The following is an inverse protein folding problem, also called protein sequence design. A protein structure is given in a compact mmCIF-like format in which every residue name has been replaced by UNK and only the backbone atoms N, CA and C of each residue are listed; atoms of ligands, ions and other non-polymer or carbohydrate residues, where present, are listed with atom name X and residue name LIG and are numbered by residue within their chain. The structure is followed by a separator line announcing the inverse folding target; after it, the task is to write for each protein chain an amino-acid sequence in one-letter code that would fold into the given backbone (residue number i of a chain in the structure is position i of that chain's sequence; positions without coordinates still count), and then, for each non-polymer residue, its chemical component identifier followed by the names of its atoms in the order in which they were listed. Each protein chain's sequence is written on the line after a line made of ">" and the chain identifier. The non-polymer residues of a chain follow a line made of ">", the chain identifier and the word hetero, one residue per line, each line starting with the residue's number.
data_IF_905647244302
#
_entry.id   IF_905647244302
#
_cell.length_a   1.000
_cell.length_b   1.000
_cell.length_c   1.000
_cell.angle_alpha   90.00
_cell.angle_beta   90.00
_cell.angle_gamma   90.00
#
_symmetry.space_group_name_H-M   'P 1'
#
loop_
_entity.id
_entity.type
_entity.pdbx_description
1 polymer ?
#
# COMPACT_ATOMS: atom_id res chain seq x y z
N UNK A 1 19.11 5.32 -12.75
CA UNK A 1 19.14 4.38 -11.75
C UNK A 1 18.15 3.30 -11.80
N UNK A 2 18.65 2.06 -11.29
CA UNK A 2 17.64 0.86 -11.63
C UNK A 2 17.32 0.21 -9.94
N UNK A 3 16.09 0.43 -9.37
CA UNK A 3 15.79 -0.36 -8.55
C UNK A 3 14.49 -1.23 -8.33
N UNK A 4 14.43 -2.48 -7.81
CA UNK A 4 13.06 -3.24 -8.37
C UNK A 4 12.56 -3.37 -9.61
N UNK A 5 13.41 -3.83 -10.40
CA UNK A 5 13.04 -4.06 -11.71
C UNK A 5 12.39 -2.82 -12.63
N UNK A 6 12.65 -1.60 -12.06
CA UNK A 6 11.91 -0.25 -12.89
C UNK A 6 13.60 0.96 -12.65
N UNK A 7 13.49 1.72 -13.79
CA UNK A 7 13.87 2.87 -13.62
C UNK A 7 13.72 4.11 -12.69
N UNK A 8 14.32 4.56 -12.00
CA UNK A 8 13.78 5.57 -10.56
C UNK A 8 13.87 6.71 -11.58
N UNK A 9 12.74 7.17 -11.83
CA UNK A 9 12.23 8.62 -11.97
C UNK A 9 11.96 9.99 -11.08
N UNK A 10 12.10 11.47 -11.50
CA UNK A 10 11.62 12.24 -10.33
C UNK A 10 10.85 13.25 -11.68
N UNK A 11 9.38 13.18 -11.06
CA UNK A 11 8.69 13.41 -11.83
C UNK A 11 8.32 15.38 -11.35
N UNK A 12 8.06 16.06 -12.73
CA UNK A 12 7.88 17.63 -12.24
C UNK A 12 7.12 17.76 -11.30
N UNK A 13 6.64 17.02 -11.07
CA UNK A 13 5.37 17.56 -9.97
C UNK A 13 5.62 17.17 -8.32
N UNK A 14 7.20 16.60 -8.02
CA UNK A 14 7.49 16.50 -6.95
C UNK A 14 7.73 14.84 -6.50
N UNK A 15 6.68 14.05 -7.65
CA UNK A 15 6.68 12.50 -7.53
C UNK A 15 7.82 11.69 -7.80
N UNK A 16 8.34 10.93 -6.59
CA UNK A 16 9.23 9.91 -6.92
C UNK A 16 8.63 8.62 -7.03
N UNK A 17 8.82 7.72 -8.40
CA UNK A 17 7.87 6.61 -8.11
C UNK A 17 9.52 5.93 -9.56
N UNK A 18 9.38 4.66 -10.12
CA UNK A 18 9.72 3.80 -10.76
C UNK A 18 8.90 3.64 -12.04
N UNK A 19 9.73 3.54 -13.03
CA UNK A 19 9.01 3.81 -14.65
C UNK A 19 9.59 2.09 -15.23
N UNK A 20 9.05 1.49 -15.90
CA UNK A 20 9.46 0.71 -17.03
C UNK A 20 10.51 1.12 -18.30
N UNK A 21 10.32 2.40 -18.47
CA UNK A 21 10.69 3.15 -19.71
C UNK A 21 12.41 3.14 -19.37
N UNK A 22 13.17 2.61 -20.09
CA UNK A 22 14.56 2.55 -19.99
C UNK A 22 14.82 4.01 -20.97
N UNK A 23 15.74 4.43 -20.00
CA UNK A 23 16.50 5.86 -21.15
C UNK A 23 15.30 7.10 -20.92
N UNK A 24 14.10 7.18 -20.58
CA UNK A 24 13.06 8.25 -20.33
C UNK A 24 13.71 9.67 -19.67
N UNK A 25 13.00 10.28 -20.15
CA UNK A 25 14.00 12.10 -19.73
C UNK A 25 13.58 11.77 -18.38
N UNK A 26 12.66 11.66 -17.30
CA UNK A 26 12.86 12.16 -16.13
C UNK A 26 14.03 10.90 -15.00
N UNK A 27 14.04 10.06 -16.45
CA UNK A 27 14.98 8.39 -15.27
C UNK A 27 16.71 9.02 -15.42
N UNK A 28 16.82 9.77 -16.38
CA UNK A 28 18.19 10.68 -16.13
C UNK A 28 18.91 11.54 -14.98
N UNK A 29 19.78 10.81 -14.50
CA UNK A 29 19.92 11.46 -12.80
C UNK A 29 21.42 11.64 -12.72
N UNK A 30 21.73 13.14 -11.96
CA UNK A 30 22.93 13.51 -11.89
C UNK A 30 23.23 13.00 -10.08
N UNK A 31 24.29 12.23 -10.23
CA UNK A 31 24.89 12.16 -8.96
C UNK A 31 25.88 13.04 -8.40
N UNK A 32 26.48 13.59 -7.65
CA UNK A 32 27.06 14.63 -7.06
C UNK A 32 27.41 14.65 -6.25
N UNK A 33 28.78 14.75 -5.70
CA UNK A 33 29.44 14.45 -4.30
C UNK A 33 29.05 15.87 -3.57
N UNK A 34 28.51 15.76 -2.12
CA UNK A 34 28.02 17.03 -1.37
C UNK A 34 29.57 17.08 -0.34
N UNK A 35 29.81 15.65 0.24
CA UNK A 35 30.59 15.65 1.13
C UNK A 35 31.37 14.00 0.86
N UNK A 36 32.58 13.76 2.04
CA UNK A 36 32.92 12.66 1.81
C UNK A 36 31.76 11.42 2.17
N UNK A 37 31.39 10.51 1.74
CA UNK A 37 30.86 9.33 1.49
C UNK A 37 29.10 9.83 1.65
N UNK A 38 29.02 11.16 1.39
CA UNK A 38 27.84 11.69 1.10
C UNK A 38 27.64 12.58 0.22
N UNK A 39 25.88 12.11 -0.84
CA UNK A 39 25.63 12.52 -2.48
C UNK A 39 24.77 13.12 -2.73
N UNK A 40 24.54 14.02 -3.12
CA UNK A 40 23.12 14.86 -3.75
C UNK A 40 22.61 13.38 -4.99
N UNK A 41 21.29 13.49 -5.53
CA UNK A 41 21.20 13.13 -6.44
C UNK A 41 19.73 13.46 -6.66
N UNK A 42 20.08 14.08 -8.38
CA UNK A 42 19.27 15.44 -8.96
C UNK A 42 18.76 15.01 -10.19
N UNK A 43 17.08 15.07 -10.78
CA UNK A 43 17.23 14.72 -11.46
C UNK A 43 17.32 15.85 -13.33
N UNK A 44 17.98 15.26 -14.30
CA UNK A 44 19.01 16.25 -15.58
C UNK A 44 17.58 17.10 -16.00
N UNK A 45 16.39 16.43 -16.27
CA UNK A 45 15.12 17.18 -16.43
C UNK A 45 14.76 18.31 -15.89
N UNK A 46 14.19 17.73 -14.62
CA UNK A 46 13.34 18.42 -13.55
C UNK A 46 14.24 19.47 -12.65
N UNK A 47 15.36 19.33 -12.66
CA UNK A 47 16.21 19.98 -11.73
C UNK A 47 15.89 19.49 -10.60
N UNK A 48 14.85 18.75 -10.05
CA UNK A 48 14.73 18.58 -8.47
C UNK A 48 15.79 17.62 -8.00
N UNK A 49 15.62 17.83 -6.46
CA UNK A 49 16.92 17.11 -5.84
C UNK A 49 15.68 15.30 -5.55
N UNK A 50 16.36 14.36 -5.59
CA UNK A 50 15.91 13.79 -4.72
C UNK A 50 15.53 13.22 -3.21
N UNK A 51 14.95 13.60 -2.47
CA UNK A 51 14.76 13.77 -0.97
C UNK A 51 14.19 12.77 -0.17
N UNK A 52 14.54 12.14 1.16
CA UNK A 52 13.95 11.63 1.95
C UNK A 52 13.74 12.13 3.47
N UNK A 53 12.36 12.17 3.57
CA UNK A 53 11.90 12.63 4.64
C UNK A 53 12.39 11.36 5.96
N UNK A 54 12.56 12.29 6.80
CA UNK A 54 12.89 11.32 8.54
C UNK A 54 11.55 10.56 8.55
N UNK A 55 10.52 10.24 7.91
CA UNK A 55 9.33 9.02 7.64
C UNK A 55 9.33 8.20 7.14
N UNK A 56 10.67 8.23 6.40
CA UNK A 56 10.68 7.27 4.74
C UNK A 56 10.29 7.64 3.69
N UNK A 57 9.19 8.98 3.51
CA UNK A 57 9.06 8.88 2.31
C UNK A 57 9.81 9.27 1.29
N UNK A 58 10.07 9.05 0.28
CA UNK A 58 10.83 9.64 -0.83
C UNK A 58 9.56 10.77 -1.88
N UNK A 59 10.78 12.19 -2.04
CA UNK A 59 9.97 13.03 -2.68
C UNK A 59 10.77 13.57 -3.67
N UNK A 60 10.33 14.40 -4.50
CA UNK A 60 11.13 15.34 -5.41
C UNK A 60 11.10 16.88 -4.83
N UNK A 61 12.79 17.54 -4.42
CA UNK A 61 12.21 19.03 -3.85
C UNK A 61 13.39 20.00 -4.80
N UNK A 62 12.94 21.34 -5.36
CA UNK A 62 13.62 22.24 -5.88
C UNK A 62 15.03 22.71 -5.08
N UNK A 63 14.63 22.70 -4.00
CA UNK A 63 15.16 23.60 -2.95
C UNK A 63 16.56 22.14 -2.25
N UNK A 64 17.93 22.48 -2.40
CA UNK A 64 18.69 21.30 -1.64
C UNK A 64 18.70 21.53 -0.09
N UNK A 65 17.68 20.60 0.70
CA UNK A 65 17.38 20.26 1.74
C UNK A 65 18.52 19.25 2.25
N UNK A 66 18.14 19.34 4.11
CA UNK A 66 18.83 17.91 4.71
C UNK A 66 18.12 16.80 4.28
N UNK A 67 17.12 16.54 3.56
CA UNK A 67 16.38 15.58 2.99
C UNK A 67 17.38 14.67 1.96
N UNK A 68 17.54 15.72 0.99
CA UNK A 68 18.09 15.59 -0.15
C UNK A 68 19.78 14.92 0.02
N UNK A 69 20.38 14.47 0.89
CA UNK A 69 21.73 14.23 0.76
C UNK A 69 21.71 12.60 1.20
N UNK A 70 22.80 11.56 0.88
CA UNK A 70 22.65 10.20 0.97
C UNK A 70 23.84 9.65 0.84
N UNK A 71 24.25 8.91 2.04
CA UNK A 71 25.37 8.18 2.27
C UNK A 71 24.90 6.47 1.11
N UNK A 72 26.15 6.36 0.32
CA UNK A 72 26.09 5.48 -0.52
C UNK A 72 26.29 4.25 -0.09
N UNK A 73 26.71 3.10 0.07
CA UNK A 73 26.92 1.87 0.11
C UNK A 73 27.13 1.26 -1.33
N UNK A 74 28.38 0.63 -1.47
CA UNK A 74 28.68 -0.75 -1.89
C UNK A 74 28.19 -2.08 -1.52
N UNK A 75 27.93 -2.79 -1.28
CA UNK A 75 27.04 -3.97 -1.18
C UNK A 75 28.27 -5.21 -1.69
N UNK A 76 28.29 -6.19 -0.88
CA UNK A 76 28.91 -7.77 -1.23
C UNK A 76 28.44 -8.12 -2.79
N UNK A 77 27.48 -7.53 -3.60
CA UNK A 77 27.09 -8.30 -4.49
C UNK A 77 27.09 -7.23 -5.57
N UNK A 78 27.87 -6.16 -5.86
CA UNK A 78 28.17 -4.92 -6.27
C UNK A 78 26.84 -4.03 -6.67
N UNK A 79 25.76 -4.03 -5.59
CA UNK A 79 24.91 -3.55 -5.95
C UNK A 79 25.17 -1.80 -4.86
N UNK A 80 24.46 -1.05 -5.24
CA UNK A 80 24.70 0.05 -4.35
C UNK A 80 23.20 0.41 -3.55
N UNK A 81 22.96 0.82 -2.24
CA UNK A 81 22.19 1.41 -1.62
C UNK A 81 22.46 2.81 -1.40
N UNK A 82 21.18 3.16 -1.11
CA UNK A 82 21.19 5.33 -1.21
C UNK A 82 20.32 5.36 0.26
N UNK A 83 21.08 5.94 1.41
CA UNK A 83 20.54 5.51 2.56
C UNK A 83 20.72 6.95 3.36
N UNK A 84 19.95 6.99 3.99
CA UNK A 84 20.04 8.11 5.26
C UNK A 84 19.96 7.82 6.48
N UNK A 85 20.73 8.04 7.60
CA UNK A 85 20.68 7.99 9.44
C UNK A 85 19.91 8.81 9.51
N UNK A 86 18.89 8.39 10.68
CA UNK A 86 18.51 9.75 11.43
C UNK A 86 18.33 9.27 12.79
N UNK A 87 17.73 9.78 14.15
CA UNK A 87 17.74 8.97 15.06
C UNK A 87 17.90 8.13 15.70
N UNK A 88 19.23 7.17 15.06
CA UNK A 88 18.91 5.87 15.35
C UNK A 88 18.61 4.70 14.72
N UNK A 89 18.00 5.53 13.07
CA UNK A 89 16.88 4.57 11.96
C UNK A 89 17.85 4.90 10.74
N UNK A 90 18.17 3.54 10.05
CA UNK A 90 18.90 3.77 8.82
C UNK A 90 17.45 3.85 8.15
N UNK A 91 16.98 4.97 6.90
CA UNK A 91 16.44 4.65 5.82
C UNK A 91 16.73 4.71 4.41
N UNK A 92 16.00 3.74 3.93
CA UNK A 92 17.08 3.76 2.88
C UNK A 92 16.23 3.75 1.41
N UNK A 93 16.60 4.46 0.44
CA UNK A 93 15.91 4.69 -1.10
C UNK A 93 15.35 3.21 -1.70
N UNK A 94 13.96 3.07 -1.66
CA UNK A 94 12.98 2.28 -2.43
C UNK A 94 12.06 2.04 -2.66
N UNK A 95 11.74 1.01 -3.61
CA UNK A 95 10.34 1.03 -4.39
C UNK A 95 9.72 -0.57 -4.34
N UNK A 96 8.40 -0.05 -4.54
CA UNK A 96 7.86 -1.72 -4.15
C UNK A 96 7.81 -2.23 -5.41
N UNK A 97 6.70 -3.16 -5.59
CA UNK A 97 6.95 -4.32 -6.63
C UNK A 97 6.13 -3.70 -7.49
N UNK A 98 5.21 -2.50 -7.32
CA UNK A 98 4.12 -1.69 -8.25
C UNK A 98 5.28 -0.74 -8.64
N UNK A 99 6.78 -0.24 -8.26
CA UNK A 99 7.32 1.09 -8.80
C UNK A 99 7.03 2.15 -7.43
N UNK A 100 6.13 1.77 -7.11
CA UNK A 100 6.04 3.52 -5.80
C UNK A 100 7.15 3.44 -5.03
N UNK A 101 7.27 4.43 -4.64
CA UNK A 101 8.50 4.78 -3.07
C UNK A 101 7.52 4.03 -2.11
N UNK A 102 8.81 3.19 -1.50
CA UNK A 102 8.54 2.49 -0.59
C UNK A 102 9.45 2.74 1.06
N UNK A 103 8.78 2.91 1.76
CA UNK A 103 9.37 3.65 3.22
C UNK A 103 9.95 2.15 3.64
N UNK A 104 11.67 2.07 3.82
CA UNK A 104 12.07 1.61 4.25
C UNK A 104 13.06 1.75 5.38
N UNK A 105 12.59 1.63 6.36
CA UNK A 105 13.14 2.27 7.99
C UNK A 105 13.65 1.40 8.90
N UNK A 106 14.92 0.82 8.98
CA UNK A 106 15.19 0.03 9.95
C UNK A 106 16.17 0.76 10.88
N UNK A 107 16.20 -0.27 12.10
CA UNK A 107 17.34 0.10 12.95
C UNK A 107 18.88 0.53 12.50
N UNK A 108 19.99 1.31 13.27
CA UNK A 108 20.87 1.15 12.20
C UNK A 108 21.74 -0.28 12.35
N UNK A 109 21.35 -0.66 13.60
CA UNK A 109 21.93 -2.17 14.21
C UNK A 109 21.49 -3.59 13.24
N UNK A 110 20.52 -3.07 12.69
CA UNK A 110 19.76 -4.24 11.61
C UNK A 110 20.38 -4.43 10.14
N UNK A 111 20.86 -5.39 9.52
CA UNK A 111 20.79 -5.49 8.10
C UNK A 111 19.52 -5.50 7.54
N UNK A 112 19.66 -5.27 5.59
CA UNK A 112 18.50 -5.24 5.20
C UNK A 112 17.92 -6.70 4.97
N UNK A 113 18.84 -7.59 5.18
CA UNK A 113 17.84 -8.71 5.12
C UNK A 113 16.81 -8.51 3.78
N UNK A 114 15.71 -9.63 3.99
CA UNK A 114 14.87 -9.62 2.93
C UNK A 114 14.64 -8.41 2.24
N UNK A 115 14.72 -6.96 3.19
CA UNK A 115 14.28 -6.16 2.45
C UNK A 115 15.17 -5.53 0.98
N UNK A 116 16.57 -6.00 1.12
CA UNK A 116 17.04 -5.57 0.34
C UNK A 116 16.93 -5.76 -0.97
N UNK A 117 16.32 -6.42 -1.75
CA UNK A 117 15.61 -6.68 -3.06
C UNK A 117 14.86 -5.39 -3.45
N UNK A 118 14.32 -4.50 -2.70
CA UNK A 118 13.67 -3.45 -2.58
C UNK A 118 14.36 -2.04 -2.69
N UNK A 119 16.01 -2.10 -2.09
CA UNK A 119 16.51 -0.90 -1.80
C UNK A 119 17.91 -0.79 -2.92
N UNK A 120 18.25 -2.31 -3.16
CA UNK A 120 19.47 -2.21 -4.15
C UNK A 120 19.42 -1.82 -5.66
N UNK A 121 20.23 -0.84 -5.92
CA UNK A 121 20.49 -0.08 -7.11
C UNK A 121 21.44 -0.36 -8.43
N UNK A 122 21.30 -0.80 -9.50
CA UNK A 122 21.91 -0.58 -10.00
C UNK A 122 22.27 0.70 -10.78
N UNK A 123 23.74 1.10 -11.26
CA UNK A 123 23.60 2.53 -11.76
C UNK A 123 24.16 2.25 -12.98
N UNK A 124 23.76 2.52 -13.85
CA UNK A 124 24.63 2.49 -15.10
C UNK A 124 24.65 4.08 -15.52
N UNK A 125 26.06 4.42 -16.32
CA UNK A 125 26.33 5.28 -16.50
C UNK A 125 25.71 5.78 -17.91
N UNK A 126 25.29 7.04 -18.09
CA UNK A 126 24.61 7.68 -19.54
C UNK A 126 25.20 7.65 -20.64
N UNK A 127 25.24 7.51 -21.65
CA UNK A 127 25.97 7.78 -23.06
C UNK A 127 25.56 8.76 -23.61
N UNK A 128 24.39 9.34 -23.50
CA UNK A 128 23.74 10.65 -23.73
C UNK A 128 24.59 12.06 -24.15
N UNK A 129 24.12 13.07 -24.81
CA UNK A 129 25.20 13.98 -24.46
C UNK A 129 24.60 14.62 -23.35
N UNK A 130 25.70 15.45 -22.40
CA UNK A 130 24.93 16.10 -21.14
C UNK A 130 23.99 17.37 -21.76
N UNK A 131 22.69 16.93 -21.29
CA UNK A 131 21.50 17.45 -21.46
C UNK A 131 21.34 18.30 -19.93
N UNK A 132 22.28 18.96 -18.90
CA UNK A 132 22.16 19.36 -17.53
C UNK A 132 21.74 20.82 -18.40
N UNK A 133 20.28 20.68 -17.88
CA UNK A 133 18.75 21.95 -17.93
C UNK A 133 18.95 23.01 -16.72
N UNK A 134 19.91 22.37 -15.61
CA UNK A 134 19.75 23.04 -14.21
C UNK A 134 21.05 24.03 -14.36
N UNK A 135 20.70 24.60 -13.70
CA UNK A 135 21.49 25.72 -13.55
C UNK A 135 22.78 24.98 -12.50
N UNK A 136 24.13 25.90 -12.45
CA UNK A 136 25.02 25.12 -11.56
C UNK A 136 24.50 25.33 -10.21
N UNK A 137 24.33 24.85 -9.63
CA UNK A 137 24.16 24.94 -7.98
C UNK A 137 25.03 24.53 -8.09
N UNK A 138 25.95 25.27 -6.86
CA UNK A 138 27.13 25.28 -6.33
C UNK A 138 26.67 24.85 -4.75
N UNK A 139 26.90 23.74 -4.37
CA UNK A 139 26.68 22.98 -2.96
C UNK A 139 27.55 24.02 -2.05
N UNK A 140 27.42 25.15 -2.02
CA UNK A 140 28.17 25.86 -1.35
C UNK A 140 27.21 26.96 -0.70
N UNK A 141 26.45 26.74 0.50
CA UNK A 141 25.84 27.36 0.85
C UNK A 141 24.96 26.35 2.54
N UNK A 142 23.97 27.11 3.15
CA UNK A 142 23.40 26.35 4.55
C UNK A 142 22.44 25.68 3.69
N UNK A 143 22.29 24.45 3.82
CA UNK A 143 20.77 23.17 3.31
C UNK A 143 19.51 24.76 3.66
N UNK A 144 18.65 24.52 2.59
CA UNK A 144 17.53 24.68 3.26
C UNK A 144 16.87 23.88 4.01
N UNK A 145 15.41 24.25 4.73
CA UNK A 145 14.78 23.57 5.36
C UNK A 145 13.96 22.79 4.59
N UNK A 146 13.61 21.78 4.97
CA UNK A 146 12.17 20.88 4.20
C UNK A 146 11.40 20.92 3.99
N UNK A 147 9.79 21.02 3.20
CA UNK A 147 9.05 21.50 2.84
C UNK A 147 8.22 21.25 4.43
N UNK A 148 7.60 22.24 4.26
CA UNK A 148 6.19 22.18 5.98
C UNK A 148 5.91 20.38 5.85
N UNK A 149 5.08 20.07 5.21
CA UNK A 149 4.83 19.19 4.61
C UNK A 149 5.51 17.95 5.40
N UNK A 150 6.68 17.41 5.05
CA UNK A 150 8.04 16.43 4.94
C UNK A 150 8.47 16.63 6.01
N UNK A 151 8.46 17.95 6.76
CA UNK A 151 9.27 18.07 8.25
C UNK A 151 7.87 17.88 8.89
N UNK A 152 6.68 17.65 8.73
CA UNK A 152 6.09 17.48 9.58
C UNK A 152 5.16 15.94 9.86
N UNK A 153 5.96 15.11 8.84
CA UNK A 153 5.30 13.73 8.39
C UNK A 153 5.33 13.10 10.00
N UNK A 154 6.01 12.90 11.12
CA UNK A 154 5.32 12.32 12.37
C UNK A 154 4.30 12.32 12.69
N UNK A 155 3.63 13.89 12.99
CA UNK A 155 2.86 14.77 13.38
C UNK A 155 1.49 14.11 12.60
N UNK A 156 1.49 13.84 11.07
CA UNK A 156 0.73 13.41 10.18
C UNK A 156 0.68 11.94 10.52
N UNK A 157 2.08 10.98 10.29
CA UNK A 157 1.21 9.53 10.74
C UNK A 157 1.01 9.42 11.98
N UNK A 158 0.93 9.96 12.88
CA UNK A 158 0.07 9.87 14.46
C UNK A 158 -1.21 10.33 14.41
N UNK A 159 -1.68 11.44 13.67
CA UNK A 159 -2.72 11.32 13.18
C UNK A 159 -3.74 10.44 12.60
N UNK A 160 -3.11 10.14 11.57
CA UNK A 160 -3.46 9.09 10.46
C UNK A 160 -3.71 7.62 11.53
N UNK A 161 -2.47 6.97 12.33
CA UNK A 161 -3.14 5.95 12.60
C UNK A 161 -4.02 6.24 14.12
N UNK A 162 -4.44 7.22 14.68
CA UNK A 162 -5.39 7.23 15.60
C UNK A 162 -6.44 7.35 14.64
N UNK A 163 -6.62 8.04 13.65
CA UNK A 163 -7.99 7.86 12.34
C UNK A 163 -8.42 6.43 12.15
N UNK A 164 -7.29 5.79 12.23
CA UNK A 164 -7.32 4.02 11.75
C UNK A 164 -7.91 3.53 13.11
N UNK A 165 -7.16 3.57 14.14
CA UNK A 165 -7.36 3.00 15.42
C UNK A 165 -9.06 3.40 16.01
N UNK A 166 -9.66 4.90 15.42
CA UNK A 166 -10.74 5.04 15.81
C UNK A 166 -11.66 4.30 14.60
N UNK A 167 -11.21 4.15 13.25
CA UNK A 167 -12.38 2.94 12.06
C UNK A 167 -12.67 2.28 12.84
N UNK A 168 -11.38 1.35 13.24
CA UNK A 168 -11.44 0.11 13.96
C UNK A 168 -11.97 -0.73 15.14
N UNK A 169 -12.23 0.81 16.01
CA UNK A 169 -12.91 0.81 17.26
C UNK A 169 -14.38 0.69 17.02
N UNK A 170 -15.05 1.27 15.85
CA UNK A 170 -16.69 2.06 15.35
C UNK A 170 -16.59 0.66 14.29
N UNK A 171 -15.95 -0.48 13.91
CA UNK A 171 -16.31 -1.63 13.32
C UNK A 171 -16.70 -2.60 14.08
N UNK A 172 -16.11 -2.25 15.21
CA UNK A 172 -15.68 -3.71 16.02
C UNK A 172 -16.89 -3.36 17.13
N UNK A 173 -17.80 -1.75 16.72
CA UNK A 173 -18.84 -2.12 17.67
C UNK A 173 -19.75 -3.14 18.05
N UNK A 174 -20.29 -3.50 19.11
CA UNK A 174 -21.30 -4.66 18.55
C UNK A 174 -22.45 -3.91 18.49
N UNK A 175 -22.98 -2.69 18.77
CA UNK A 175 -24.55 -2.31 18.89
C UNK A 175 -24.71 -1.99 17.43
N UNK A 176 -23.93 -1.91 16.44
CA UNK A 176 -24.24 -2.09 15.11
C UNK A 176 -24.59 -3.23 14.28
N UNK A 177 -24.55 -3.93 14.70
CA UNK A 177 -24.83 -5.66 14.15
C UNK A 177 -26.33 -6.11 14.61
N UNK A 178 -27.18 -5.36 15.13
CA UNK A 178 -28.45 -5.77 15.86
C UNK A 178 -29.53 -4.29 15.44
N UNK A 179 -29.54 -4.35 14.29
CA UNK A 179 -30.82 -3.87 12.91
C UNK A 179 -30.88 -4.65 11.97
N UNK A 180 -31.59 -5.58 12.21
CA UNK A 180 -32.83 -6.34 11.33
C UNK A 180 -34.09 -5.39 11.77
N UNK A 181 -34.82 -5.28 10.35
CA UNK A 181 -36.30 -4.56 10.87
C UNK A 181 -37.18 -5.89 11.52
N UNK A 182 -37.61 -6.14 12.69
CA UNK A 182 -38.75 -7.07 12.68
C UNK A 182 -39.91 -6.97 11.87
N UNK A 183 -40.31 -7.13 11.44
CA UNK A 183 -41.71 -7.73 10.51
C UNK A 183 -42.55 -8.02 11.75
N UNK A 184 -43.17 -6.73 11.72
CA UNK A 184 -44.62 -6.72 12.30
C UNK A 184 -45.33 -7.86 12.07
N UNK A 185 -45.72 -9.03 11.76
CA UNK A 185 -46.69 -9.93 12.04
C UNK A 185 -48.42 -9.47 12.58
N UNK A 186 -49.00 -9.14 12.08
CA UNK A 186 -50.36 -8.48 12.10
C UNK A 186 -51.34 -10.15 12.30
N UNK A 187 -51.97 -10.28 13.15
CA UNK A 187 -52.97 -11.50 13.18
C UNK A 187 -54.27 -10.78 13.11
N UNK A 188 -55.11 -11.42 12.17
CA UNK A 188 -56.33 -11.82 12.17
C UNK A 188 -57.63 -10.62 12.10
N UNK A 189 -58.14 -10.31 11.30
CA UNK A 189 -59.68 -10.98 11.37
C UNK A 189 -60.14 -11.84 10.50
N UNK A 190 -60.94 -13.41 10.53
CA UNK A 190 -61.82 -13.66 9.59
C UNK A 190 -63.06 -13.07 9.28
N UNK A 191 -63.05 -13.42 7.73
CA UNK A 191 -64.97 -13.76 7.50
C UNK A 191 -64.69 -14.63 6.87
N UNK A 192 -65.87 -15.42 6.92
CA UNK A 192 -66.20 -16.72 6.48
C UNK A 192 -66.97 -16.40 5.12
N UNK A 193 -66.52 -17.37 3.99
CA UNK A 193 -67.48 -17.30 2.71
C UNK A 193 -67.29 -18.69 2.48
N UNK A 194 -67.98 -19.00 2.45
CA UNK A 194 -68.99 -20.76 1.90
C UNK A 194 -68.75 -20.73 0.32
N UNK A 195 -67.79 -21.46 0.00
CA UNK A 195 -67.80 -22.05 -1.49
C UNK A 195 -67.53 -23.94 -1.48
N UNK A 196 -68.37 -24.50 -1.36
CA UNK A 196 -68.63 -26.25 -1.97
C UNK A 196 -67.14 -26.83 -2.88
N UNK A 197 -67.43 -28.07 -2.24
CA UNK A 197 -65.87 -28.59 -2.51
C UNK A 197 -66.54 -29.64 -3.74
N UNK A 198 -65.99 -29.49 -4.91
CA UNK A 198 -66.40 -30.55 -5.89
C UNK A 198 -65.21 -30.93 -6.28
N UNK A 199 -65.21 -32.78 -5.32
CA UNK A 199 -63.81 -33.59 -6.58
C UNK A 199 -64.15 -33.96 -7.59
N UNK A 200 -62.99 -34.36 -8.46
CA UNK A 200 -63.61 -34.93 -9.64
C UNK A 200 -62.10 -35.96 -9.73
N UNK A 201 -62.80 -36.75 -9.76
CA UNK A 201 -61.68 -37.76 -10.25
C UNK A 201 -60.94 -38.54 -11.10
N UNK A 202 -60.32 -37.71 -11.85
CA UNK A 202 -59.44 -37.97 -13.19
C UNK A 202 -58.10 -37.27 -12.98
N UNK A 203 -57.41 -37.41 -12.80
CA UNK A 203 -55.76 -38.01 -12.84
C UNK A 203 -54.85 -38.51 -11.88
N UNK A 204 -55.08 -39.65 -11.57
CA UNK A 204 -54.33 -40.81 -11.21
C UNK A 204 -53.82 -41.30 -12.56
N UNK A 205 -52.95 -41.25 -13.36
CA UNK A 205 -51.71 -41.80 -14.69
C UNK A 205 -50.30 -40.85 -14.62
N UNK A 206 -49.54 -41.86 -13.80
CA UNK A 206 -48.23 -41.27 -14.16
C UNK A 206 -47.10 -41.82 -13.03
N UNK A 207 -47.53 -42.33 -11.86
CA UNK A 207 -46.01 -42.37 -10.85
C UNK A 207 -46.22 -43.88 -10.93
N UNK A 208 -44.55 -44.45 -11.10
CA UNK A 208 -44.01 -46.27 -10.83
C UNK A 208 -43.62 -46.20 -9.90
N UNK A 209 -43.77 -47.61 -9.24
CA UNK A 209 -43.85 -48.09 -8.29
C UNK A 209 -42.83 -48.45 -7.40
N UNK A 210 -41.37 -47.36 -7.27
CA UNK A 210 -40.33 -48.00 -6.53
C UNK A 210 -40.15 -46.74 -5.34
N UNK A 211 -41.00 -45.81 -5.43
CA UNK A 211 -40.46 -44.94 -4.25
C UNK A 211 -41.64 -44.60 -3.00
N UNK A 212 -42.49 -45.94 -3.43
CA UNK A 212 -43.61 -45.83 -1.61
C UNK A 212 -43.14 -46.29 -0.92
N UNK A 213 -41.33 -47.33 -0.28
CA UNK A 213 -41.21 -47.98 0.31
C UNK A 213 -40.12 -47.38 1.40
N UNK A 214 -39.44 -46.45 0.87
CA UNK A 214 -38.56 -45.30 1.19
C UNK A 214 -38.98 -44.35 2.68
N UNK A 215 -40.38 -44.10 2.35
CA UNK A 215 -40.87 -43.25 3.13
C UNK A 215 -41.90 -43.92 4.29
N UNK A 216 -42.01 -44.77 4.89
CA UNK A 216 -42.99 -45.22 5.61
C UNK A 216 -42.02 -46.10 6.70
N UNK A 217 -40.56 -45.49 7.57
CA UNK A 217 -40.19 -46.10 8.44
C UNK A 217 -38.75 -44.96 9.01
N UNK A 218 -39.47 -43.76 9.70
CA UNK A 218 -38.67 -42.88 9.96
C UNK A 218 -39.81 -41.90 10.92
N UNK A 219 -40.78 -42.10 11.45
CA UNK A 219 -41.58 -41.95 12.71
C UNK A 219 -41.96 -42.72 13.76
N UNK A 220 -40.76 -43.07 14.68
CA UNK A 220 -41.13 -43.94 16.05
C UNK A 220 -39.95 -43.40 16.95
N UNK A 221 -39.50 -42.36 17.35
CA UNK A 221 -39.26 -42.77 18.82
C UNK A 221 -38.67 -41.24 19.63
N UNK A 222 -39.37 -40.75 20.33
CA UNK A 222 -38.98 -39.52 21.46
C UNK A 222 -38.99 -40.39 22.42
N UNK A 223 -38.18 -39.85 23.43
CA UNK A 223 -38.30 -39.84 25.21
C UNK A 223 -36.89 -41.43 25.87
N UNK A 224 -36.17 -40.62 25.95
CA UNK A 224 -36.05 -40.76 27.38
C UNK A 224 -34.36 -39.66 27.76
N UNK A 225 -34.43 -38.63 28.51
CA UNK A 225 -34.55 -38.45 29.71
C UNK A 225 -33.57 -37.92 30.41
N UNK A 226 -33.72 -36.48 30.73
CA UNK A 226 -32.05 -35.84 31.45
C UNK A 226 -31.87 -36.67 32.66
N UNK A 227 -30.64 -36.88 33.34
CA UNK A 227 -30.36 -36.67 34.43
C UNK A 227 -28.40 -36.39 33.71
#
# INVERSE_FOLDING_TARGET
>A
MFLKNRYLQLLPDGTVNGTTEDKGVYTILQRATYKVGLLTIQGVSTCLYLCMDACGFHYANKDLSDDCVFEEHIEENNYNTYSRIRAGKKTYLALDNRGRSRRTQIPVSRPLGNLSGYALTLTTRWDGPRQSQCPPRRHRGKLKRPPPFHRNCHKRLQKQNMRHKRKHKKANDPKKKQRHPKGRRKHDNGTTTTTEVTWDESTMSTMSTTDAEFFRSATAQEAVGRA
#
